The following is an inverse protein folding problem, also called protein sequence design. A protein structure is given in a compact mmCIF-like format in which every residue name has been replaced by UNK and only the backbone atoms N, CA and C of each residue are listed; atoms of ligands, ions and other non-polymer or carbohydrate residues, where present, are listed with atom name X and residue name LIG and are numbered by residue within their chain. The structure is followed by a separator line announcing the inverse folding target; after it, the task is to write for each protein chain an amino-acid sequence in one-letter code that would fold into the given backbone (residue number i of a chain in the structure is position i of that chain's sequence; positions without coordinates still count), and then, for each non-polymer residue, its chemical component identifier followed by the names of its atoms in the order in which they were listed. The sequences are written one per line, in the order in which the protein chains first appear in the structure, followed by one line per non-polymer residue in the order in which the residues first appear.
data_IF_238413235079
#
_entry.id   IF_238413235079
#
_cell.length_a   1.000
_cell.length_b   1.000
_cell.length_c   1.000
_cell.angle_alpha   90.00
_cell.angle_beta   90.00
_cell.angle_gamma   90.00
#
_symmetry.space_group_name_H-M   'P 1'
#
loop_
_entity.id
_entity.type
_entity.pdbx_description
1 polymer ?
#
# COMPACT_ATOMS: atom_id res chain seq x y z
N UNK A 1 26.21 33.23 -15.63
CA UNK A 1 25.48 31.92 -16.55
C UNK A 1 24.84 30.73 -15.94
N UNK A 2 24.07 30.83 -15.65
CA UNK A 2 22.85 29.58 -14.72
C UNK A 2 22.21 29.06 -16.07
N UNK A 3 22.95 28.08 -16.39
CA UNK A 3 21.67 27.23 -17.39
C UNK A 3 20.95 26.25 -16.29
N UNK A 4 19.67 26.55 -16.98
CA UNK A 4 18.58 26.28 -16.63
C UNK A 4 18.30 24.52 -16.62
N UNK A 5 18.41 24.22 -15.93
CA UNK A 5 18.62 23.10 -15.43
C UNK A 5 16.57 22.31 -15.24
N UNK A 6 15.98 23.27 -15.83
CA UNK A 6 14.68 22.42 -16.08
C UNK A 6 14.11 21.96 -17.17
N UNK A 7 14.85 21.91 -18.00
CA UNK A 7 14.25 21.19 -18.96
C UNK A 7 14.73 20.11 -19.83
N UNK A 8 15.22 19.14 -18.77
CA UNK A 8 15.16 17.74 -18.64
C UNK A 8 13.84 16.32 -18.06
N UNK A 9 12.87 17.15 -17.38
CA UNK A 9 12.45 16.66 -16.35
C UNK A 9 10.89 16.03 -17.06
N UNK A 10 11.03 14.67 -17.65
CA UNK A 10 10.18 14.18 -18.57
C UNK A 10 8.67 13.97 -17.44
N UNK A 11 8.26 14.69 -16.56
CA UNK A 11 7.08 14.55 -15.59
C UNK A 11 7.34 16.63 -15.47
N UNK A 12 7.20 17.07 -15.67
CA UNK A 12 6.26 18.22 -15.56
C UNK A 12 4.95 18.42 -14.94
N UNK A 13 4.91 18.55 -13.89
CA UNK A 13 3.85 19.03 -13.15
C UNK A 13 3.97 20.20 -12.62
N UNK A 14 2.61 21.33 -13.10
CA UNK A 14 2.49 22.42 -12.42
C UNK A 14 2.07 22.53 -11.07
N UNK A 15 2.79 22.49 -9.87
CA UNK A 15 2.34 22.88 -8.95
C UNK A 15 1.20 23.91 -8.41
N UNK A 16 0.82 24.76 -9.17
CA UNK A 16 -0.58 25.44 -9.00
C UNK A 16 -1.77 24.60 -9.58
N UNK A 17 -1.99 23.91 -10.37
CA UNK A 17 -2.70 23.56 -11.24
C UNK A 17 -2.60 21.55 -10.95
N UNK A 18 -1.50 21.39 -10.66
CA UNK A 18 -1.75 20.15 -10.59
C UNK A 18 -1.91 19.20 -11.64
N UNK A 19 -1.63 20.10 -12.48
CA UNK A 19 -1.78 18.89 -14.14
C UNK A 19 -0.28 18.30 -14.75
N UNK A 20 0.09 17.26 -14.79
CA UNK A 20 1.28 17.37 -15.81
C UNK A 20 1.09 17.39 -16.97
N UNK A 21 2.13 17.39 -17.60
CA UNK A 21 2.12 17.44 -19.21
C UNK A 21 3.17 16.14 -19.74
N UNK A 22 2.54 15.07 -20.68
CA UNK A 22 3.64 14.37 -21.16
C UNK A 22 4.37 14.60 -22.45
N UNK A 23 5.14 14.73 -22.19
CA UNK A 23 6.57 15.27 -23.60
C UNK A 23 5.76 14.22 -25.00
N UNK A 24 5.18 15.10 -26.04
CA UNK A 24 4.91 14.54 -27.36
C UNK A 24 3.72 14.64 -27.47
N UNK A 25 2.23 14.98 -26.44
CA UNK A 25 1.05 15.50 -27.34
C UNK A 25 0.33 16.57 -27.76
N UNK A 26 -0.11 15.92 -28.55
CA UNK A 26 -1.27 17.27 -29.24
C UNK A 26 -2.48 17.19 -28.67
N UNK A 27 -2.31 18.14 -27.70
CA UNK A 27 -3.67 18.82 -27.04
C UNK A 27 -4.75 18.49 -28.16
N UNK A 28 -5.05 17.39 -28.44
CA UNK A 28 -6.82 17.43 -28.97
C UNK A 28 -7.52 17.18 -27.65
N UNK A 29 -8.20 18.74 -27.38
CA UNK A 29 -9.34 18.25 -26.36
C UNK A 29 -10.33 17.48 -26.52
N UNK A 30 -9.61 16.34 -26.08
CA UNK A 30 -10.85 15.02 -25.78
C UNK A 30 -11.72 15.26 -24.76
N UNK A 31 -13.39 15.87 -25.58
CA UNK A 31 -14.82 15.97 -25.54
C UNK A 31 -15.20 14.75 -24.17
N UNK A 32 -14.40 14.77 -23.39
CA UNK A 32 -15.07 13.79 -22.56
C UNK A 32 -16.62 13.87 -21.97
N UNK A 33 -17.08 12.94 -23.19
CA UNK A 33 -18.02 12.38 -23.26
C UNK A 33 -18.24 11.63 -21.98
N UNK A 34 -19.06 11.72 -21.49
CA UNK A 34 -19.38 10.36 -19.96
C UNK A 34 -19.28 9.71 -20.76
N UNK A 35 -18.20 8.69 -20.46
CA UNK A 35 -18.85 7.41 -20.77
C UNK A 35 -20.27 6.80 -19.83
N UNK A 36 -21.17 5.70 -20.35
CA UNK A 36 -21.71 5.06 -19.69
C UNK A 36 -21.39 3.97 -19.13
N UNK A 37 -22.08 4.58 -17.50
CA UNK A 37 -21.52 4.55 -16.44
C UNK A 37 -22.06 2.83 -16.47
N UNK A 38 -20.93 2.17 -16.46
CA UNK A 38 -20.87 0.75 -16.09
C UNK A 38 -21.20 0.50 -14.88
N UNK A 39 -22.09 0.08 -13.99
CA UNK A 39 -22.27 -0.46 -12.83
C UNK A 39 -20.95 -1.15 -12.57
N UNK A 40 -20.18 -1.13 -12.78
CA UNK A 40 -19.36 -2.35 -12.47
C UNK A 40 -17.86 -1.84 -11.84
N UNK A 41 -17.77 -1.92 -10.65
CA UNK A 41 -16.55 -1.36 -10.00
C UNK A 41 -15.11 -2.23 -10.13
N UNK A 42 -14.04 -1.44 -10.50
CA UNK A 42 -13.11 -1.33 -10.87
C UNK A 42 -12.33 -2.48 -9.34
N UNK A 43 -11.93 -3.92 -9.38
CA UNK A 43 -11.39 -4.47 -8.58
C UNK A 43 -9.98 -4.67 -8.69
N UNK A 44 -9.65 -4.07 -7.12
CA UNK A 44 -8.60 -3.73 -6.81
C UNK A 44 -8.27 -4.99 -5.63
N UNK A 45 -7.03 -6.16 -6.76
CA UNK A 45 -6.44 -7.11 -5.64
C UNK A 45 -5.10 -6.91 -4.73
N UNK A 46 -5.34 -6.32 -3.51
CA UNK A 46 -4.33 -5.90 -2.38
C UNK A 46 -3.66 -7.56 -1.63
N UNK A 47 -2.46 -7.40 -2.02
CA UNK A 47 -1.82 -7.99 -1.30
C UNK A 47 -1.42 -7.57 0.24
N UNK A 48 -1.41 -8.10 1.21
CA UNK A 48 -0.95 -7.67 2.30
C UNK A 48 -0.57 -8.55 3.50
N UNK A 49 0.15 -8.05 4.84
CA UNK A 49 0.48 -9.24 5.56
C UNK A 49 0.01 -8.26 6.73
N UNK A 50 -0.54 -9.23 8.08
CA UNK A 50 -0.87 -8.35 9.30
C UNK A 50 0.43 -8.29 10.13
N UNK A 51 1.55 -8.38 9.20
CA UNK A 51 2.83 -8.23 10.13
C UNK A 51 3.83 -7.14 9.13
N UNK A 52 3.23 -6.71 8.27
CA UNK A 52 3.78 -6.09 7.22
C UNK A 52 3.87 -4.36 8.08
N UNK A 53 4.62 -3.81 8.47
CA UNK A 53 5.12 -2.91 8.40
C UNK A 53 4.67 -1.42 7.60
N UNK A 54 5.54 -1.89 5.73
CA UNK A 54 4.58 -0.68 4.93
C UNK A 54 3.55 -1.26 4.54
N UNK A 55 2.88 -2.05 5.25
CA UNK A 55 1.56 -2.55 4.61
C UNK A 55 0.21 -1.58 5.28
N UNK A 56 0.97 -1.54 7.23
CA UNK A 56 0.44 -0.77 8.15
C UNK A 56 0.43 0.77 7.55
N UNK A 57 1.68 0.82 7.32
CA UNK A 57 2.36 2.39 7.02
C UNK A 57 1.65 2.95 5.54
N UNK A 58 0.59 1.88 4.67
CA UNK A 58 0.03 2.95 3.76
C UNK A 58 -1.44 2.67 3.99
N UNK A 59 -1.82 2.31 5.40
CA UNK A 59 -3.26 2.08 5.55
C UNK A 59 -4.25 3.58 5.81
N UNK A 60 -3.44 4.63 5.80
CA UNK A 60 -4.16 5.84 5.44
C UNK A 60 -4.56 6.35 4.06
N UNK A 61 -3.83 5.86 3.36
CA UNK A 61 -4.18 5.98 1.63
C UNK A 61 -5.20 4.98 1.53
N UNK A 62 -5.01 4.10 1.71
CA UNK A 62 -6.44 2.67 1.17
C UNK A 62 -7.83 3.03 1.60
N UNK A 63 -7.26 4.01 3.36
CA UNK A 63 -9.24 4.06 3.79
C UNK A 63 -8.82 6.07 2.97
N UNK A 64 -8.45 6.14 2.37
CA UNK A 64 -8.60 7.63 1.72
C UNK A 64 -9.38 7.03 0.39
N UNK A 65 -8.43 6.03 -0.33
CA UNK A 65 -8.98 5.66 -1.60
C UNK A 65 -10.67 4.69 -1.22
N UNK A 66 -10.86 4.33 0.05
CA UNK A 66 -12.41 3.85 0.04
C UNK A 66 -13.31 4.91 0.08
N UNK A 67 -12.59 5.91 0.62
CA UNK A 67 -13.26 7.00 1.39
C UNK A 67 -14.10 8.17 0.23
N UNK A 68 -13.05 7.86 -0.67
CA UNK A 68 -13.19 8.52 -2.03
C UNK A 68 -14.03 8.27 -3.29
N UNK A 69 -13.79 6.74 -3.59
CA UNK A 69 -13.87 5.84 -4.38
C UNK A 69 -14.91 4.40 -4.08
N UNK A 70 -15.09 4.36 -3.01
CA UNK A 70 -15.86 3.16 -2.55
C UNK A 70 -17.03 2.79 -2.99
N UNK A 71 -17.40 3.71 -3.70
CA UNK A 71 -18.95 3.10 -5.01
C UNK A 71 -18.43 2.39 -6.02
N UNK A 72 -16.82 2.56 -6.74
CA UNK A 72 -16.49 2.70 -7.91
C UNK A 72 -15.44 1.46 -7.71
N UNK A 73 -14.72 1.02 -6.77
CA UNK A 73 -13.92 -0.04 -6.30
C UNK A 73 -14.62 -0.81 -5.58
N UNK A 74 -13.63 -2.22 -5.65
CA UNK A 74 -14.13 -3.30 -4.58
C UNK A 74 -12.52 -3.84 -4.61
N UNK A 75 -12.48 -3.84 -3.58
CA UNK A 75 -11.03 -4.43 -2.46
C UNK A 75 -10.75 -5.93 -2.04
N UNK A 76 -10.28 -6.62 -2.68
CA UNK A 76 -10.21 -8.22 -2.58
C UNK A 76 -9.18 -8.24 -1.37
N UNK A 77 -8.93 -8.83 -0.24
CA UNK A 77 -7.83 -8.38 0.46
C UNK A 77 -7.25 -10.12 0.50
N UNK A 78 -5.83 -10.56 0.24
CA UNK A 78 -5.05 -11.09 0.38
C UNK A 78 -3.76 -11.33 0.97
N UNK A 79 -4.02 -12.67 1.64
CA UNK A 79 -2.60 -12.52 2.49
C UNK A 79 -1.35 -13.29 1.16
N UNK A 80 -0.33 -12.60 2.16
CA UNK A 80 1.34 -12.32 1.24
C UNK A 80 1.97 -13.99 1.41
N UNK A 81 1.86 -14.07 2.94
CA UNK A 81 2.57 -15.25 3.64
C UNK A 81 3.76 -14.14 3.66
N UNK A 82 4.58 -13.18 4.23
CA UNK A 82 5.38 -12.52 4.15
C UNK A 82 6.49 -13.17 5.11
N UNK A 83 6.26 -13.92 6.17
CA UNK A 83 7.08 -14.84 7.01
C UNK A 83 6.76 -16.29 7.20
N UNK A 84 6.86 -17.09 6.04
CA UNK A 84 6.39 -18.54 6.61
C UNK A 84 7.24 -19.25 8.05
N UNK A 85 8.26 -18.59 7.99
CA UNK A 85 9.18 -19.49 9.22
C UNK A 85 10.43 -18.35 8.96
N UNK A 86 11.64 -18.50 10.00
CA UNK A 86 12.70 -17.96 9.45
C UNK A 86 13.93 -19.11 8.84
N UNK A 87 13.78 -20.04 8.51
CA UNK A 87 14.65 -20.34 7.65
C UNK A 87 14.45 -19.55 6.22
N UNK A 88 13.33 -18.88 5.97
CA UNK A 88 13.03 -17.87 4.78
C UNK A 88 13.53 -16.81 4.91
N UNK A 89 14.77 -16.83 3.85
CA UNK A 89 15.60 -15.47 4.41
C UNK A 89 15.57 -14.88 2.96
N UNK A 90 14.95 -13.66 3.29
CA UNK A 90 14.30 -12.97 1.82
C UNK A 90 14.80 -11.57 2.03
N UNK A 91 14.98 -10.46 1.52
CA UNK A 91 15.23 -9.16 0.94
C UNK A 91 16.36 -8.80 2.67
N UNK A 92 17.38 -9.60 2.72
CA UNK A 92 18.73 -9.21 3.26
C UNK A 92 17.84 -9.08 5.39
N UNK A 93 16.52 -9.94 5.55
CA UNK A 93 15.98 -9.78 6.87
C UNK A 93 16.57 -11.30 7.40
N UNK A 94 16.95 -11.75 8.38
CA UNK A 94 17.51 -13.13 8.51
C UNK A 94 16.97 -13.59 10.61
N UNK A 95 16.57 -12.06 10.92
CA UNK A 95 16.07 -12.62 12.40
C UNK A 95 15.44 -11.07 12.75
N UNK A 96 14.93 -11.53 14.33
CA UNK A 96 13.81 -10.62 14.52
C UNK A 96 14.60 -9.27 15.33
N UNK A 97 15.35 -9.12 15.15
CA UNK A 97 16.96 -7.97 15.22
C UNK A 97 16.59 -7.25 13.44
N UNK A 98 16.23 -7.58 12.48
CA UNK A 98 16.60 -6.96 11.29
C UNK A 98 15.13 -6.77 11.53
N UNK A 99 14.36 -7.23 11.09
CA UNK A 99 12.78 -6.60 11.46
C UNK A 99 12.69 -5.36 12.17
N UNK A 100 12.92 -5.54 13.74
CA UNK A 100 12.79 -4.62 14.40
C UNK A 100 13.54 -3.24 14.00
N UNK A 101 14.47 -2.84 13.61
CA UNK A 101 15.21 -1.81 12.32
C UNK A 101 14.80 -1.52 11.54
N UNK A 102 14.15 -2.59 10.71
CA UNK A 102 13.02 -2.00 9.33
C UNK A 102 11.88 -1.32 9.77
N UNK A 103 10.94 -1.80 10.95
CA UNK A 103 9.85 -1.56 11.71
C UNK A 103 10.36 0.12 11.91
N UNK A 104 11.55 0.20 12.58
CA UNK A 104 11.66 1.42 12.91
C UNK A 104 11.77 2.76 12.31
N UNK A 105 12.84 2.15 10.65
CA UNK A 105 12.55 2.96 9.37
C UNK A 105 11.16 3.02 9.05
N UNK A 106 10.48 2.12 8.71
CA UNK A 106 9.22 2.45 8.34
C UNK A 106 8.30 3.27 8.86
N UNK A 107 8.41 3.11 10.21
CA UNK A 107 7.68 3.78 11.47
C UNK A 107 8.06 5.84 10.58
N UNK A 108 9.25 5.83 10.90
CA UNK A 108 9.85 7.20 10.20
C UNK A 108 9.82 7.62 8.83
N UNK A 109 9.55 6.66 7.75
CA UNK A 109 8.77 6.51 6.56
C UNK A 109 7.72 7.17 6.40
N UNK A 110 7.25 6.82 6.64
CA UNK A 110 5.28 7.21 7.02
C UNK A 110 4.45 7.78 8.10
N UNK A 111 4.96 7.87 8.72
CA UNK A 111 4.68 8.41 10.00
C UNK A 111 3.96 7.91 10.86
N UNK A 112 3.90 6.64 10.74
CA UNK A 112 3.33 5.85 11.62
C UNK A 112 3.33 4.95 12.41
N UNK A 113 2.66 5.20 13.60
CA UNK A 113 3.01 4.46 14.63
C UNK A 113 3.55 2.91 14.43
N UNK A 114 4.54 2.59 14.50
CA UNK A 114 5.15 1.08 14.95
C UNK A 114 6.45 1.04 15.87
N UNK A 115 6.15 -0.03 16.32
CA UNK A 115 7.40 -0.07 17.36
C UNK A 115 8.36 -0.99 16.90
N UNK A 116 9.29 -1.15 16.81
CA UNK A 116 10.10 -2.20 16.76
C UNK A 116 10.84 -3.28 17.52
N UNK A 117 10.89 -2.62 18.94
CA UNK A 117 10.97 -3.51 19.96
C UNK A 117 9.91 -4.63 20.14
N UNK A 118 9.05 -4.67 19.67
CA UNK A 118 8.15 -5.69 19.77
C UNK A 118 9.07 -6.92 19.27
N UNK A 119 9.45 -6.80 18.32
CA UNK A 119 10.45 -8.21 17.38
C UNK A 119 11.64 -8.05 18.63
N UNK A 120 12.03 -7.22 19.55
CA UNK A 120 13.39 -8.01 20.08
C UNK A 120 12.70 -8.63 21.71
N UNK A 121 11.45 -8.55 22.29
CA UNK A 121 10.73 -8.12 23.41
C UNK A 121 9.78 -10.16 23.14
N UNK A 122 8.76 -9.75 21.97
CA UNK A 122 8.14 -11.12 21.68
C UNK A 122 7.82 -11.41 20.24
N UNK A 123 9.02 -11.89 19.37
CA UNK A 123 9.13 -12.20 18.32
C UNK A 123 8.15 -13.52 17.50
N UNK A 124 7.38 -12.91 16.32
CA UNK A 124 6.87 -14.04 15.72
C UNK A 124 7.38 -14.86 15.13
N UNK A 125 7.29 -16.25 15.15
CA UNK A 125 7.63 -17.00 14.22
C UNK A 125 7.51 -17.48 12.93
N UNK A 126 6.15 -17.00 12.70
CA UNK A 126 5.90 -16.65 11.20
C UNK A 126 4.48 -16.16 11.26
N UNK A 127 4.02 -15.41 9.97
CA UNK A 127 2.85 -14.33 10.05
C UNK A 127 1.78 -15.19 9.45
N UNK A 128 2.34 -16.60 8.87
CA UNK A 128 1.04 -17.65 8.74
C UNK A 128 -0.15 -18.01 9.80
N UNK A 129 -0.02 -17.67 11.32
CA UNK A 129 -0.92 -17.63 12.02
C UNK A 129 -1.79 -16.19 12.37
N UNK A 130 -1.68 -15.10 12.08
CA UNK A 130 -2.61 -13.85 11.96
C UNK A 130 -2.86 -13.66 10.50
N UNK A 131 -2.45 -14.31 9.61
CA UNK A 131 -2.87 -14.07 8.22
C UNK A 131 -4.41 -15.39 8.29
N UNK A 132 -3.54 -16.14 8.72
CA UNK A 132 -5.07 -17.68 9.09
C UNK A 132 -5.94 -16.82 9.80
N UNK A 133 -5.76 -16.47 11.10
CA UNK A 133 -6.88 -15.43 11.71
C UNK A 133 -7.90 -14.64 11.11
N UNK A 134 -7.01 -13.55 9.95
CA UNK A 134 -7.67 -12.84 9.00
C UNK A 134 -8.98 -13.21 8.15
N UNK A 135 -8.24 -14.49 7.80
CA UNK A 135 -9.10 -15.30 6.68
C UNK A 135 -9.84 -15.93 7.57
N UNK A 136 -10.04 -16.54 8.76
CA UNK A 136 -11.12 -16.67 9.24
C UNK A 136 -12.41 -16.21 9.70
N UNK A 137 -11.80 -14.69 9.91
CA UNK A 137 -13.15 -13.73 10.32
C UNK A 137 -13.63 -13.45 8.67
N UNK A 138 -12.69 -13.13 7.48
CA UNK A 138 -12.99 -13.16 6.49
C UNK A 138 -14.13 -13.79 5.56
N UNK A 139 -13.94 -15.31 6.23
CA UNK A 139 -15.22 -16.76 6.21
C UNK A 139 -16.07 -16.28 6.94
N UNK A 140 -16.53 -15.47 8.33
CA UNK A 140 -17.86 -15.21 8.64
C UNK A 140 -18.26 -13.44 8.32
N UNK A 141 -17.57 -12.92 7.76
CA UNK A 141 -17.83 -11.59 7.63
C UNK A 141 -16.84 -10.62 7.09
N UNK A 142 -17.03 -10.17 5.58
CA UNK A 142 -15.70 -9.86 4.88
C UNK A 142 -15.86 -8.56 5.39
N UNK A 143 -16.85 -7.96 5.78
CA UNK A 143 -17.16 -6.84 5.93
C UNK A 143 -16.13 -5.91 7.46
N UNK A 144 -16.59 -7.32 8.06
CA UNK A 144 -16.13 -6.88 9.46
C UNK A 144 -13.96 -7.34 9.56
N UNK A 145 -14.28 -8.13 8.95
CA UNK A 145 -12.84 -8.83 8.86
C UNK A 145 -11.51 -7.86 8.24
N UNK A 146 -11.92 -6.72 7.37
CA UNK A 146 -11.45 -5.24 7.42
C UNK A 146 -11.13 -4.54 8.28
N UNK A 147 -11.86 -4.37 9.07
CA UNK A 147 -11.82 -4.00 10.51
C UNK A 147 -10.77 -4.29 11.33
N UNK A 148 -10.47 -5.81 11.17
CA UNK A 148 -9.10 -6.87 11.99
C UNK A 148 -7.64 -6.51 11.08
N UNK A 149 -7.86 -5.60 10.48
CA UNK A 149 -6.15 -5.59 9.55
C UNK A 149 -5.90 -4.04 10.42
#
# INVERSE_FOLDING_TARGET
MNEDKTKNNPLLCDPETGSCELPGGETKEASITPSPTTDKKVKLVYFTDPICSSCWGIEPQLRKIKLEYGDHIDIEYRMGGLLPDWSYNSGGISGPTDVAGHWDEVSIHYDMPIDGDLWLEDPLDSSYPPSIAFKAAQLQDEAKAQLFM
#
